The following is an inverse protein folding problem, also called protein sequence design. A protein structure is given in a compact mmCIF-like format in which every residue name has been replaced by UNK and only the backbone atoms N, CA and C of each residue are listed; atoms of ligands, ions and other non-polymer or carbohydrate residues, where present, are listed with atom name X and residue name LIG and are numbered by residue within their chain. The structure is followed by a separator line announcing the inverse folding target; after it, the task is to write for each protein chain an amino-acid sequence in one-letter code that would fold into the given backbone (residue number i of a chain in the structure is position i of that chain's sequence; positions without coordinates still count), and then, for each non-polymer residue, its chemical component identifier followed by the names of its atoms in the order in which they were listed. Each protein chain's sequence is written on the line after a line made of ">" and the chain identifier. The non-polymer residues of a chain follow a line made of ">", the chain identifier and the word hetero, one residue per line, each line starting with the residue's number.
data_IF_793983126968
#
_entry.id   IF_793983126968
#
_cell.length_a   1.000
_cell.length_b   1.000
_cell.length_c   1.000
_cell.angle_alpha   90.00
_cell.angle_beta   90.00
_cell.angle_gamma   90.00
#
_symmetry.space_group_name_H-M   'P 1'
#
loop_
_entity.id
_entity.type
_entity.pdbx_description
1 polymer ?
#
# COMPACT_ATOMS: atom_id res chain seq x y z
N UNK A 1 -21.34 -2.39 -15.73
CA UNK A 1 -21.64 -2.07 -13.96
C UNK A 1 -20.38 -1.28 -13.51
N UNK A 2 -20.58 -0.14 -12.86
CA UNK A 2 -19.51 0.58 -12.31
C UNK A 2 -18.80 -0.19 -11.00
N UNK A 3 -17.29 0.08 -11.47
CA UNK A 3 -16.50 -0.65 -10.65
C UNK A 3 -16.12 -0.30 -9.34
N UNK A 4 -15.86 -1.23 -7.76
CA UNK A 4 -15.33 -0.74 -6.55
C UNK A 4 -14.43 -1.38 -6.34
N UNK A 5 -13.04 -0.47 -6.25
CA UNK A 5 -11.82 -1.02 -5.72
C UNK A 5 -11.29 -0.80 -4.23
N UNK A 6 -11.75 -1.32 -3.45
CA UNK A 6 -11.36 -1.46 -1.96
C UNK A 6 -9.99 -2.01 -1.76
N UNK A 7 -8.84 -1.07 -1.32
CA UNK A 7 -7.28 -1.32 -1.39
C UNK A 7 -6.77 -1.06 0.06
N UNK A 8 -6.82 -1.80 0.92
CA UNK A 8 -6.40 -2.51 1.71
C UNK A 8 -4.55 -2.48 2.05
N UNK A 9 -4.32 -1.24 2.53
CA UNK A 9 -2.79 -0.37 2.63
C UNK A 9 -2.09 -0.46 4.30
N UNK A 10 -1.06 -1.22 4.25
CA UNK A 10 -0.16 -0.75 5.28
C UNK A 10 1.44 0.02 4.82
N UNK A 11 1.50 1.54 5.43
CA UNK A 11 2.51 2.32 5.20
C UNK A 11 4.05 1.09 4.97
N UNK A 12 3.86 -0.09 5.99
CA UNK A 12 5.19 0.19 6.05
C UNK A 12 5.75 -1.75 5.02
N UNK A 13 4.44 -2.08 4.34
CA UNK A 13 4.43 -3.01 3.37
C UNK A 13 4.69 -2.47 2.18
N UNK A 14 5.80 -2.69 1.61
CA UNK A 14 6.53 -2.66 0.10
C UNK A 14 5.38 -3.22 -1.12
N UNK A 15 5.18 -3.77 -1.13
CA UNK A 15 3.88 -4.09 -1.95
C UNK A 15 2.68 -3.03 -1.94
N UNK A 16 2.05 -2.45 -0.34
CA UNK A 16 1.39 -1.83 -0.45
C UNK A 16 1.76 -0.51 -1.15
N UNK A 17 2.70 -0.20 -0.67
CA UNK A 17 3.48 0.89 -1.85
C UNK A 17 3.50 1.00 -3.30
N UNK A 18 4.16 -0.19 -4.08
CA UNK A 18 4.16 -0.32 -5.20
C UNK A 18 2.68 -0.37 -6.20
N UNK A 19 1.15 -0.55 -5.26
CA UNK A 19 0.04 -0.85 -5.52
C UNK A 19 -0.44 0.37 -5.39
N UNK A 20 -0.14 1.04 -4.54
CA UNK A 20 -0.73 2.52 -4.04
C UNK A 20 -0.18 3.28 -5.61
N UNK A 21 0.92 3.20 -6.09
CA UNK A 21 1.63 3.93 -7.20
C UNK A 21 0.80 3.40 -8.48
N UNK A 22 1.08 2.26 -8.37
CA UNK A 22 0.44 1.63 -9.65
C UNK A 22 -1.20 2.06 -9.77
N UNK A 23 -1.69 2.11 -8.61
CA UNK A 23 -3.58 2.96 -8.83
C UNK A 23 -3.56 4.42 -9.23
N UNK A 24 -2.75 4.97 -8.47
CA UNK A 24 -2.68 6.43 -8.46
C UNK A 24 -2.26 6.85 -10.16
N UNK A 25 -1.07 5.80 -10.76
CA UNK A 25 -0.91 5.83 -12.18
C UNK A 25 -2.02 5.93 -13.21
N UNK A 26 -2.66 4.72 -12.86
CA UNK A 26 -4.25 4.32 -13.54
C UNK A 26 -5.36 5.20 -12.89
N UNK A 27 -5.42 6.35 -12.35
CA UNK A 27 -6.79 6.69 -11.80
C UNK A 27 -7.79 7.20 -12.80
N UNK A 28 -7.19 7.93 -13.68
CA UNK A 28 -7.80 8.29 -14.43
C UNK A 28 -8.61 7.30 -15.82
N UNK A 29 -7.65 6.28 -15.99
CA UNK A 29 -7.94 5.41 -17.03
C UNK A 29 -9.59 4.50 -15.82
N UNK A 30 -9.02 4.18 -14.87
CA UNK A 30 -10.13 3.88 -13.91
C UNK A 30 -11.39 4.30 -13.97
N UNK A 31 -11.29 5.59 -13.96
CA UNK A 31 -12.23 6.80 -13.83
C UNK A 31 -12.66 6.37 -14.92
N UNK A 32 -12.30 6.83 -16.00
CA UNK A 32 -13.41 6.27 -17.47
C UNK A 32 -14.20 5.17 -17.44
N UNK A 33 -13.73 4.69 -16.92
CA UNK A 33 -14.54 2.98 -16.36
C UNK A 33 -15.42 3.14 -14.80
N UNK A 34 -15.86 4.28 -14.87
CA UNK A 34 -16.63 4.45 -13.96
C UNK A 34 -16.12 3.38 -12.78
N UNK A 35 -14.79 3.17 -12.31
CA UNK A 35 -14.11 2.36 -11.32
C UNK A 35 -13.58 3.48 -9.64
N UNK A 36 -14.03 3.38 -9.36
CA UNK A 36 -13.45 3.97 -8.10
C UNK A 36 -12.91 3.10 -6.93
N UNK A 37 -11.71 3.97 -6.66
CA UNK A 37 -10.95 3.23 -5.20
C UNK A 37 -10.85 3.65 -3.97
N UNK A 38 -11.17 2.89 -2.81
CA UNK A 38 -11.31 3.39 -1.89
C UNK A 38 -9.98 2.65 -1.21
N UNK A 39 -9.24 3.76 -0.47
CA UNK A 39 -7.70 3.47 0.09
C UNK A 39 -8.26 3.27 1.71
N UNK A 40 -7.81 2.06 2.05
CA UNK A 40 -7.90 1.46 3.74
C UNK A 40 -7.06 1.26 4.46
N UNK A 41 -6.55 1.99 5.19
CA UNK A 41 -5.33 1.86 6.28
C UNK A 41 -5.51 0.88 6.81
N UNK A 42 -4.88 -0.20 7.16
CA UNK A 42 -4.57 -1.12 7.78
C UNK A 42 -3.19 -1.42 8.71
N UNK A 43 -3.82 -2.07 9.91
CA UNK A 43 -2.33 -2.41 10.53
C UNK A 43 -1.97 -4.25 10.24
N UNK A 44 -0.87 -4.75 9.18
CA UNK A 44 -0.23 -5.72 8.80
C UNK A 44 0.10 -6.50 10.18
N UNK A 45 0.81 -6.06 10.87
CA UNK A 45 0.87 -6.76 11.98
C UNK A 45 -0.53 -7.40 12.75
N UNK A 46 -1.58 -6.52 12.84
CA UNK A 46 -2.68 -7.42 13.66
C UNK A 46 -3.54 -8.43 12.17
N UNK A 47 -3.19 -8.40 11.01
CA UNK A 47 -3.93 -9.58 10.10
C UNK A 47 -2.72 -10.72 10.12
N UNK A 48 -1.51 -10.53 10.15
CA UNK A 48 -0.61 -11.49 10.27
C UNK A 48 -0.72 -12.42 11.69
N UNK A 49 -0.82 -11.64 13.17
CA UNK A 49 -1.12 -12.15 14.01
C UNK A 49 -2.65 -13.31 14.52
N UNK A 50 -3.86 -12.14 13.42
CA UNK A 50 -5.38 -12.81 13.44
C UNK A 50 -5.40 -13.75 12.44
N UNK A 51 -4.76 -13.51 11.39
CA UNK A 51 -4.66 -14.98 10.49
C UNK A 51 -4.01 -16.04 10.88
N UNK A 52 -3.02 -16.11 11.59
CA UNK A 52 -2.07 -17.15 12.05
C UNK A 52 -1.32 -17.20 10.65
N UNK A 53 -0.83 -16.21 10.10
CA UNK A 53 0.09 -15.91 8.57
C UNK A 53 1.30 -15.74 9.33
N UNK A 54 2.40 -16.00 8.75
CA UNK A 54 4.21 -16.41 9.03
C UNK A 54 4.67 -15.57 7.86
N UNK A 55 5.17 -14.60 8.13
CA UNK A 55 6.09 -13.47 7.20
C UNK A 55 6.90 -13.99 6.14
N UNK A 56 6.65 -13.93 4.63
CA UNK A 56 7.08 -14.66 3.74
C UNK A 56 8.97 -14.13 4.02
N UNK A 57 9.49 -13.69 4.86
CA UNK A 57 10.97 -14.44 5.11
C UNK A 57 11.28 -15.35 6.11
N UNK A 58 10.02 -15.73 6.98
CA UNK A 58 10.61 -16.88 7.77
C UNK A 58 10.73 -18.43 6.54
N UNK A 59 10.13 -18.32 5.58
CA UNK A 59 9.99 -19.66 4.81
C UNK A 59 11.62 -19.15 3.65
N UNK A 60 12.18 -20.37 3.89
CA UNK A 60 13.43 -19.71 2.99
C UNK A 60 13.18 -19.93 1.14
N UNK A 61 12.51 -20.50 0.76
CA UNK A 61 12.33 -20.31 -0.08
C UNK A 61 11.62 -19.14 -0.66
N UNK A 62 10.68 -18.70 -0.26
CA UNK A 62 10.34 -17.35 -0.45
C UNK A 62 11.05 -16.06 -0.13
N UNK A 63 11.98 -16.45 1.02
CA UNK A 63 12.63 -15.49 1.33
C UNK A 63 14.33 -15.36 -0.07
N UNK A 64 14.19 -16.61 -0.39
CA UNK A 64 15.19 -16.46 -1.89
C UNK A 64 14.58 -15.69 -3.05
N UNK A 65 13.27 -16.08 -3.14
CA UNK A 65 12.40 -16.05 -4.31
C UNK A 65 12.30 -13.88 -4.15
N UNK A 66 12.00 -13.67 -2.82
CA UNK A 66 11.66 -12.26 -2.85
C UNK A 66 13.06 -11.42 -3.43
N UNK A 67 14.06 -11.42 -3.25
CA UNK A 67 15.01 -10.65 -3.48
C UNK A 67 14.44 -10.54 -5.53
N UNK A 68 14.12 -11.18 -6.40
CA UNK A 68 13.66 -11.23 -7.46
C UNK A 68 12.86 -10.45 -7.83
N UNK A 69 11.52 -11.12 -6.80
CA UNK A 69 10.35 -10.20 -6.91
C UNK A 69 10.25 -8.91 -6.66
N UNK A 70 10.96 -8.21 -5.49
CA UNK A 70 11.48 -7.07 -5.52
C UNK A 70 12.12 -6.17 -6.52
N UNK A 71 13.17 -6.88 -7.30
CA UNK A 71 14.27 -5.86 -8.10
C UNK A 71 13.02 -6.11 -9.13
N UNK A 72 11.85 -7.01 -9.90
CA UNK A 72 11.28 -6.98 -10.88
C UNK A 72 10.04 -5.89 -10.46
N UNK A 73 9.64 -6.03 -9.32
CA UNK A 73 8.54 -5.09 -8.68
C UNK A 73 9.14 -3.42 -9.22
N UNK A 74 10.78 -3.24 -8.23
CA UNK A 74 10.87 -1.87 -8.63
C UNK A 74 11.08 -1.63 -10.23
N UNK A 75 11.49 -2.46 -10.82
CA UNK A 75 11.82 -2.27 -12.24
C UNK A 75 10.56 -1.97 -13.04
N UNK A 76 9.29 -2.72 -12.66
CA UNK A 76 7.78 -2.75 -13.45
C UNK A 76 7.10 -1.59 -13.18
N UNK A 77 7.28 -1.00 -11.99
CA UNK A 77 6.57 0.12 -11.13
C UNK A 77 7.53 1.20 -11.94
N UNK A 78 8.82 1.75 -11.80
CA UNK A 78 9.65 2.79 -11.65
C UNK A 78 9.73 3.31 -10.64
N UNK A 79 10.18 2.43 -9.60
CA UNK A 79 10.30 3.14 -8.13
C UNK A 79 11.84 2.35 -7.81
N UNK A 80 12.99 3.26 -8.49
CA UNK A 80 14.08 3.15 -8.31
C UNK A 80 15.07 2.89 -6.68
N UNK A 81 13.97 3.90 -5.70
CA UNK A 81 14.11 4.58 -4.20
C UNK A 81 13.43 3.51 -3.62
N UNK A 82 12.40 2.69 -4.02
CA UNK A 82 12.04 2.14 -3.34
C UNK A 82 12.58 1.04 -2.30
N UNK A 83 12.76 0.89 -1.24
CA UNK A 83 13.32 0.31 -0.62
C UNK A 83 12.70 -0.14 0.98
N UNK A 84 12.53 -1.73 1.56
CA UNK A 84 12.22 -1.98 2.69
C UNK A 84 12.59 -1.16 4.14
N UNK A 85 12.22 -0.21 4.63
CA UNK A 85 12.73 -0.13 6.09
C UNK A 85 13.54 -0.17 6.72
N UNK A 86 14.57 -0.04 6.90
CA UNK A 86 15.98 -0.28 7.81
C UNK A 86 15.94 -1.35 8.95
N UNK A 87 14.78 -0.65 9.75
CA UNK A 87 13.66 -1.31 10.97
C UNK A 87 12.63 -2.07 10.62
N UNK A 88 12.66 -3.57 10.27
CA UNK A 88 11.89 -3.86 10.48
C UNK A 88 11.41 -5.39 10.83
N UNK A 89 10.40 -5.73 10.85
CA UNK A 89 9.28 -5.18 11.03
C UNK A 89 8.91 -3.96 11.44
N UNK A 90 8.16 -2.74 10.91
CA UNK A 90 8.24 -1.38 12.04
C UNK A 90 6.65 -1.69 12.62
N UNK A 91 6.59 -0.84 13.53
CA UNK A 91 5.24 -1.26 14.48
C UNK A 91 4.36 0.26 13.77
N UNK A 92 3.03 0.24 12.73
CA UNK A 92 2.79 0.80 12.06
C UNK A 92 1.50 1.17 13.03
N UNK A 93 1.24 0.80 13.94
CA UNK A 93 -0.41 0.76 14.42
C UNK A 93 -0.60 2.81 14.74
N UNK A 94 0.45 3.75 15.59
CA UNK A 94 0.56 4.91 15.38
C UNK A 94 -0.39 5.46 14.09
N UNK A 95 0.88 5.65 12.74
CA UNK A 95 0.83 5.54 11.21
C UNK A 95 -0.66 5.34 10.58
N UNK A 96 -0.36 4.04 11.00
CA UNK A 96 -2.32 3.88 10.32
C UNK A 96 -3.26 3.95 10.66
N UNK A 97 -3.63 4.63 12.37
CA UNK A 97 -4.54 5.27 13.34
C UNK A 97 -4.43 6.58 12.35
N UNK A 98 -3.33 7.55 12.43
CA UNK A 98 -3.21 8.64 11.67
C UNK A 98 -4.26 8.57 10.41
N UNK A 99 -3.45 7.74 9.71
CA UNK A 99 -4.87 8.00 8.08
C UNK A 99 -5.79 7.16 8.35
N UNK A 100 -6.35 6.56 9.39
CA UNK A 100 -7.73 6.39 9.44
C UNK A 100 -8.28 8.04 10.02
N UNK A 101 -7.77 8.35 10.78
CA UNK A 101 -8.16 10.10 11.36
C UNK A 101 -7.91 10.83 10.68
N UNK A 102 -7.28 10.98 9.31
CA UNK A 102 -7.35 12.12 8.35
C UNK A 102 -8.22 11.33 7.17
N UNK A 103 -8.43 10.03 6.56
CA UNK A 103 -9.70 9.63 6.15
C UNK A 103 -10.79 9.80 6.46
N UNK A 104 -11.38 9.93 7.70
CA UNK A 104 -12.49 10.56 8.43
C UNK A 104 -13.11 11.46 8.39
N UNK A 105 -11.90 12.43 8.59
CA UNK A 105 -12.00 14.30 8.61
C UNK A 105 -12.04 14.66 7.08
N UNK A 106 -11.17 14.01 6.50
CA UNK A 106 -10.90 15.04 5.07
C UNK A 106 -11.88 14.31 3.77
N UNK A 107 -12.63 14.79 3.36
CA UNK A 107 -13.42 14.44 2.61
C UNK A 107 -12.50 14.36 1.06
N UNK A 108 -12.50 13.20 -0.33
CA UNK A 108 -11.63 13.08 -1.42
C UNK A 108 -11.11 14.87 -2.13
N UNK A 109 -12.29 15.15 -1.75
CA UNK A 109 -11.75 16.96 -2.44
C UNK A 109 -10.35 17.95 -1.54
N UNK A 110 -10.43 17.30 -0.11
CA UNK A 110 -9.78 18.14 0.72
C UNK A 110 -8.46 17.46 0.45
N UNK A 111 -7.95 16.22 0.24
CA UNK A 111 -6.88 15.40 0.47
C UNK A 111 -6.43 15.37 -0.72
N UNK A 112 -6.99 15.58 -2.23
CA UNK A 112 -6.35 16.08 -3.45
C UNK A 112 -5.81 17.34 -3.70
N UNK A 113 -6.24 18.51 -2.99
CA UNK A 113 -5.72 19.69 -2.78
C UNK A 113 -4.32 20.00 -1.52
N UNK A 114 -4.48 19.42 -0.05
CA UNK A 114 -3.19 19.20 0.41
C UNK A 114 -2.18 18.16 -0.10
N UNK A 115 -2.35 17.32 -1.11
CA UNK A 115 -1.25 16.29 -1.90
C UNK A 115 -0.24 16.92 -2.78
N UNK A 116 -0.95 18.59 -3.33
CA UNK A 116 -0.15 19.55 -4.46
C UNK A 116 0.61 20.30 -3.59
N UNK A 117 0.64 20.26 -2.40
CA UNK A 117 1.68 21.22 -1.70
C UNK A 117 2.92 20.22 -1.05
N UNK A 118 2.84 18.66 -1.04
CA UNK A 118 4.18 17.67 -0.98
C UNK A 118 4.40 17.06 -1.79
#
# INVERSE_FOLDING_TARGET
>A
MPGHIDCYLDCSSFYSYAALVHLRKNREVLLSHDVTINLIPVFLGGINHGSGNKPPWTFPAKAKYSKFDTARTISYHGLPDLQPAEFFPPVTLLPQRALCFIKSQYSKRHLRNMAKYL
#
